data_IF_148535778364
#
_entry.id   IF_148535778364
#
_cell.length_a   1.000
_cell.length_b   1.000
_cell.length_c   1.000
_cell.angle_alpha   90.00
_cell.angle_beta   90.00
_cell.angle_gamma   90.00
#
_symmetry.space_group_name_H-M   'P 1'
#
loop_
_entity.id
_entity.type
_entity.pdbx_description
1 polymer ?
#
# COMPACT_ATOMS: atom_id res chain seq x y z
N UNK A 1 -2.07 -8.44 24.94
CA UNK A 1 -1.37 -6.95 23.96
C UNK A 1 -0.25 -6.82 25.22
N UNK A 2 1.02 -6.36 24.00
CA UNK A 2 1.86 -5.30 25.18
C UNK A 2 2.92 -4.75 23.80
N UNK A 3 2.69 -4.04 24.21
CA UNK A 3 3.40 -2.15 23.39
C UNK A 3 4.51 -2.12 24.63
N UNK A 4 5.93 -2.07 23.89
CA UNK A 4 7.04 -1.25 24.58
C UNK A 4 7.56 -0.18 23.39
N UNK A 5 7.13 0.82 23.50
CA UNK A 5 7.66 2.29 22.96
C UNK A 5 9.39 2.46 22.74
N UNK A 6 9.77 1.78 24.30
CA UNK A 6 11.48 1.96 23.81
C UNK A 6 11.86 1.08 22.53
N UNK A 7 11.45 0.42 22.51
CA UNK A 7 12.01 -0.90 21.47
C UNK A 7 10.96 -0.74 19.51
N UNK A 8 9.77 0.04 20.25
CA UNK A 8 9.07 0.15 18.90
C UNK A 8 9.42 1.52 18.31
N UNK A 9 9.69 2.22 19.13
CA UNK A 9 9.89 3.53 18.02
C UNK A 9 10.94 4.03 17.63
N UNK A 10 10.87 4.37 16.31
CA UNK A 10 12.11 4.18 15.48
C UNK A 10 12.81 2.64 15.29
N UNK A 11 12.09 1.71 15.02
CA UNK A 11 12.62 0.38 14.78
C UNK A 11 12.51 0.77 13.43
N UNK A 12 13.79 -0.15 12.36
CA UNK A 12 13.78 -0.85 11.44
C UNK A 12 13.13 -1.60 10.83
N UNK A 13 12.42 -2.00 9.91
CA UNK A 13 11.76 -3.22 9.45
C UNK A 13 12.63 -3.49 8.49
N UNK A 14 12.50 -5.01 8.13
CA UNK A 14 13.12 -5.07 6.45
C UNK A 14 12.89 -4.28 5.48
N UNK A 15 13.70 -4.02 4.69
CA UNK A 15 13.72 -2.79 3.78
C UNK A 15 12.78 -4.48 2.37
N UNK A 16 11.92 -3.85 1.46
CA UNK A 16 10.97 -4.91 0.59
C UNK A 16 11.11 -3.67 -0.62
N UNK A 17 11.50 -4.70 -1.94
CA UNK A 17 11.61 -3.74 -3.19
C UNK A 17 10.44 -4.05 -4.07
N UNK A 18 9.49 -3.28 -4.44
CA UNK A 18 8.25 -3.89 -4.96
C UNK A 18 8.31 -2.56 -6.35
N UNK A 19 7.15 -3.55 -7.46
CA UNK A 19 7.17 -2.88 -8.57
C UNK A 19 5.77 -3.25 -8.72
N UNK A 20 5.13 -2.29 -9.96
CA UNK A 20 4.04 -2.33 -10.46
C UNK A 20 3.81 -2.31 -12.01
N UNK A 21 2.77 -2.14 -12.62
CA UNK A 21 2.58 -1.95 -13.92
C UNK A 21 1.66 -1.08 -13.88
N UNK A 22 0.95 -0.49 -15.17
CA UNK A 22 -0.06 -0.36 -16.01
C UNK A 22 -1.89 -1.21 -15.40
N UNK A 23 -0.96 -2.02 -16.09
CA UNK A 23 -2.40 -3.24 -15.49
C UNK A 23 -2.54 -3.45 -14.32
N UNK A 24 -1.58 -3.33 -13.07
CA UNK A 24 -1.96 -3.40 -11.57
C UNK A 24 -3.13 -1.88 -11.50
N UNK A 25 -2.22 -0.99 -11.88
CA UNK A 25 -3.04 0.55 -11.55
C UNK A 25 -4.50 0.51 -12.14
N UNK A 26 -4.79 -0.25 -13.20
CA UNK A 26 -6.28 -0.36 -13.88
C UNK A 26 -6.81 -0.80 -13.00
N UNK A 27 -6.46 -2.71 -12.72
CA UNK A 27 -7.26 -3.40 -11.92
C UNK A 27 -7.74 -2.85 -10.69
N UNK A 28 -6.92 -2.12 -10.24
CA UNK A 28 -6.45 -0.96 -8.83
C UNK A 28 -8.12 -0.34 -8.19
N UNK A 29 -8.01 0.23 -9.69
CA UNK A 29 -8.68 1.04 -10.37
C UNK A 29 -10.40 1.07 -10.36
N UNK A 30 -10.53 -0.53 -11.26
CA UNK A 30 -11.73 -0.96 -11.51
C UNK A 30 -12.62 -1.84 -10.35
N UNK A 31 -11.11 -1.78 -9.08
CA UNK A 31 -11.73 -3.00 -7.66
C UNK A 31 -12.68 -1.49 -6.95
N UNK A 32 -12.24 -0.22 -7.23
CA UNK A 32 -12.74 1.11 -6.47
C UNK A 32 -14.17 1.29 -6.82
N UNK A 33 -14.57 0.22 -8.38
CA UNK A 33 -15.53 1.38 -9.10
C UNK A 33 -15.63 2.06 -10.01
N UNK A 34 -14.00 2.76 -10.66
CA UNK A 34 -13.95 3.30 -11.87
C UNK A 34 -14.71 2.93 -13.18
N UNK A 35 -15.68 3.73 -13.39
CA UNK A 35 -16.10 3.63 -14.61
C UNK A 35 -15.79 3.98 -15.95
N UNK A 36 -16.66 4.36 -16.95
CA UNK A 36 -16.25 4.48 -18.02
C UNK A 36 -16.74 5.69 -18.66
N UNK A 37 -17.25 7.01 -17.62
CA UNK A 37 -17.20 7.94 -16.97
C UNK A 37 -16.01 9.19 -16.47
N UNK A 38 -15.00 7.82 -16.36
CA UNK A 38 -13.95 8.02 -15.68
C UNK A 38 -12.66 7.68 -16.43
N UNK A 39 -12.49 8.19 -17.47
CA UNK A 39 -11.62 8.18 -18.24
C UNK A 39 -9.70 7.73 -17.65
N UNK A 40 -9.69 8.94 -17.37
CA UNK A 40 -8.19 8.87 -16.91
C UNK A 40 -7.45 7.94 -15.63
N UNK A 41 -8.32 7.26 -15.14
CA UNK A 41 -8.34 6.20 -14.39
C UNK A 41 -9.04 4.50 -14.80
N UNK A 42 -9.39 4.64 -16.04
CA UNK A 42 -10.00 3.64 -16.54
C UNK A 42 -9.59 2.80 -17.92
N UNK A 43 -8.45 4.05 -18.67
CA UNK A 43 -8.20 3.89 -19.91
C UNK A 43 -6.74 4.01 -20.13
N UNK A 44 -5.67 3.03 -20.37
CA UNK A 44 -4.23 3.39 -20.22
C UNK A 44 -3.56 4.68 -21.04
N UNK A 45 -4.30 5.23 -22.14
CA UNK A 45 -4.09 6.55 -22.76
C UNK A 45 -4.19 7.74 -21.64
N UNK A 46 -3.20 8.42 -21.30
CA UNK A 46 -2.91 9.54 -20.23
C UNK A 46 -3.65 8.96 -18.74
N UNK A 47 -3.18 7.95 -18.16
CA UNK A 47 -3.89 7.35 -16.89
C UNK A 47 -2.81 8.26 -16.43
N UNK A 48 -4.02 8.17 -14.99
CA UNK A 48 -3.80 8.51 -13.56
C UNK A 48 -3.61 7.32 -12.52
N UNK A 49 -2.93 7.26 -11.64
CA UNK A 49 -2.74 6.90 -10.37
C UNK A 49 -3.70 8.04 -9.48
N UNK A 50 -3.80 6.70 -8.59
CA UNK A 50 -4.80 7.35 -7.53
C UNK A 50 -3.97 7.38 -6.27
N UNK A 51 -3.71 8.20 -5.45
CA UNK A 51 -2.44 8.68 -4.30
C UNK A 51 -2.62 6.73 -3.15
N UNK A 52 -4.09 6.91 -3.27
CA UNK A 52 -4.03 5.57 -2.38
C UNK A 52 -3.80 3.98 -2.91
N UNK A 53 -3.23 4.29 -3.89
CA UNK A 53 -2.87 3.13 -4.88
C UNK A 53 -1.01 3.01 -3.98
N UNK A 54 -0.82 3.89 -3.39
CA UNK A 54 0.58 3.58 -2.67
C UNK A 54 0.30 2.89 -1.19
N UNK A 55 -0.80 2.76 -0.99
CA UNK A 55 -1.19 1.63 0.28
C UNK A 55 -1.34 0.12 -0.18
N UNK A 56 -1.75 -0.10 -1.18
CA UNK A 56 -1.81 -1.30 -2.01
C UNK A 56 -0.44 -2.23 -2.65
N UNK A 57 0.13 -1.03 -2.89
CA UNK A 57 1.49 -0.81 -3.93
C UNK A 57 2.33 -2.24 -3.44
N UNK A 58 2.81 -1.87 -1.79
CA UNK A 58 3.43 -3.22 -1.82
C UNK A 58 2.61 -4.66 -1.14
N UNK A 59 1.33 -4.58 -1.66
CA UNK A 59 0.83 -5.97 -1.17
C UNK A 59 0.53 -6.67 -2.80
N UNK A 60 0.70 -6.05 -3.52
CA UNK A 60 0.14 -6.56 -4.90
C UNK A 60 -0.33 -8.24 -5.17
N UNK A 61 0.93 -8.80 -4.96
CA UNK A 61 1.06 -9.72 -5.16
C UNK A 61 1.21 -11.14 -4.23
N UNK A 62 0.92 -10.50 -2.50
CA UNK A 62 0.65 -10.68 -1.39
C UNK A 62 -0.27 -11.87 -1.57
N UNK A 63 -0.60 -13.35 -1.60
CA UNK A 63 -1.34 -13.75 -1.61
C UNK A 63 -1.73 -14.46 0.00
N UNK A 64 -1.52 -14.25 0.88
CA UNK A 64 -1.17 -14.46 2.37
C UNK A 64 -1.38 -13.24 3.35
N UNK A 65 -1.69 -13.39 4.23
CA UNK A 65 -1.98 -12.47 4.94
C UNK A 65 -0.61 -12.01 5.65
N UNK A 66 -0.44 -10.66 5.77
CA UNK A 66 0.87 -10.27 6.57
C UNK A 66 1.20 -10.64 7.63
N UNK A 67 2.16 -11.57 8.20
CA UNK A 67 3.01 -11.90 8.91
C UNK A 67 3.55 -10.72 9.46
N UNK A 68 2.86 -9.42 10.44
CA UNK A 68 3.55 -8.51 11.01
C UNK A 68 4.30 -8.65 12.32
N UNK A 69 5.38 -8.82 12.41
CA UNK A 69 6.62 -8.85 12.93
C UNK A 69 7.07 -7.23 13.43
N UNK A 70 6.35 -6.64 14.56
CA UNK A 70 7.27 -5.42 14.96
C UNK A 70 7.41 -5.42 16.16
N UNK A 71 9.04 -4.83 16.30
CA UNK A 71 9.66 -4.65 17.25
C UNK A 71 9.21 -3.95 18.32
N UNK A 72 9.22 -4.69 19.72
CA UNK A 72 8.39 -3.98 20.81
C UNK A 72 7.24 -3.95 20.63
N UNK A 73 6.39 -4.44 19.96
CA UNK A 73 5.03 -4.52 19.16
C UNK A 73 4.09 -5.87 19.95
N UNK A 74 3.64 -6.62 20.67
CA UNK A 74 2.73 -8.30 20.66
C UNK A 74 1.61 -7.64 20.87
N UNK A 75 0.71 -7.79 19.77
CA UNK A 75 -0.53 -7.60 18.73
C UNK A 75 -1.30 -9.12 18.44
N UNK A 76 -2.44 -9.40 18.85
CA UNK A 76 -2.78 -10.33 18.13
C UNK A 76 -3.91 -9.38 16.92
N UNK A 77 -3.65 -9.41 16.06
CA UNK A 77 -3.94 -9.23 14.15
C UNK A 77 -5.48 -9.86 14.45
N UNK A 78 -6.29 -10.57 14.88
CA UNK A 78 -7.34 -11.16 14.27
C UNK A 78 -8.25 -10.64 15.58
N UNK A 79 -7.98 -9.63 16.39
CA UNK A 79 -8.49 -8.40 17.43
C UNK A 79 -8.06 -7.17 16.90
N UNK A 80 -7.01 -6.79 16.23
CA UNK A 80 -7.06 -5.31 15.48
C UNK A 80 -8.30 -4.69 14.48
N UNK A 81 -8.53 -3.82 14.66
CA UNK A 81 -9.45 -3.16 13.86
C UNK A 81 -8.20 -1.70 13.14
N UNK A 82 -8.42 -1.26 11.89
CA UNK A 82 -8.16 -0.59 11.20
C UNK A 82 -8.45 0.95 11.81
N UNK A 83 -8.06 1.66 12.61
CA UNK A 83 -8.72 3.03 13.05
C UNK A 83 -8.63 3.84 12.26
N UNK A 84 -7.60 4.04 11.81
CA UNK A 84 -7.09 4.80 10.90
C UNK A 84 -5.64 5.29 9.99
N UNK A 85 -5.46 5.68 8.58
CA UNK A 85 -4.45 5.39 7.53
C UNK A 85 -4.58 6.87 7.31
N UNK A 86 -3.35 7.59 7.50
CA UNK A 86 -2.69 8.90 6.93
C UNK A 86 -1.64 8.57 5.77
N UNK A 87 -1.86 9.14 4.39
CA UNK A 87 -0.87 9.29 3.49
C UNK A 87 -0.44 10.44 2.78
N UNK A 88 0.88 10.56 2.95
CA UNK A 88 1.45 11.54 2.51
C UNK A 88 2.24 11.56 0.74
N UNK A 89 1.81 12.16 -0.22
CA UNK A 89 2.50 11.76 -2.04
C UNK A 89 3.05 13.00 -1.48
N UNK A 90 4.35 13.08 -2.11
CA UNK A 90 5.31 13.96 -2.28
C UNK A 90 5.39 14.25 -3.68
N UNK A 91 5.09 13.22 -4.21
CA UNK A 91 5.43 13.52 -6.07
C UNK A 91 4.14 12.40 -6.73
N UNK A 92 3.71 12.45 -7.60
CA UNK A 92 2.59 11.79 -8.45
C UNK A 92 3.22 10.24 -8.40
N UNK A 93 2.26 9.39 -8.30
CA UNK A 93 2.97 8.29 -8.83
C UNK A 93 2.96 8.05 -9.74
N UNK A 94 3.90 7.25 -10.37
CA UNK A 94 4.25 7.21 -11.91
C UNK A 94 3.25 5.41 -12.16
N UNK A 95 2.71 5.62 -13.55
CA UNK A 95 1.69 4.26 -14.02
C UNK A 95 2.44 3.10 -13.82
N UNK A 96 3.52 2.95 -14.16
CA UNK A 96 4.52 1.47 -13.76
C UNK A 96 5.78 2.65 -13.13
N UNK A 97 6.21 1.91 -12.11
CA UNK A 97 7.60 2.10 -11.49
C UNK A 97 7.69 0.81 -10.56
N UNK A 98 8.61 1.39 -10.18
CA UNK A 98 10.03 0.61 -8.60
C UNK A 98 9.74 1.81 -7.50
N UNK A 99 9.89 0.85 -6.30
CA UNK A 99 10.01 1.51 -5.30
C UNK A 99 10.47 0.63 -4.08
N UNK A 100 11.18 1.20 -3.10
CA UNK A 100 11.69 0.63 -1.70
C UNK A 100 11.01 1.23 -0.49
N UNK A 101 10.01 0.07 0.43
CA UNK A 101 9.91 0.28 1.27
C UNK A 101 10.43 -0.03 2.25
N UNK A 102 10.61 1.14 3.22
CA UNK A 102 11.59 0.98 4.40
C UNK A 102 10.80 0.92 5.78
#
# INVERSE_FOLDING_TARGET
MRIDPAVAIGAELPARDLSWTASDVLLYHLALGAGTGELPYVYERDLRVLPTFAVVASTLRDTEPPAVCMPGIDVDLVTALHGRQELTIHEPLPVCGQARLT
#
